data_IF_812358458919
#
_entry.id   IF_812358458919
#
_cell.length_a   1.000
_cell.length_b   1.000
_cell.length_c   1.000
_cell.angle_alpha   90.00
_cell.angle_beta   90.00
_cell.angle_gamma   90.00
#
_symmetry.space_group_name_H-M   'P 1'
#
loop_
_entity.id
_entity.type
_entity.pdbx_description
1 polymer ?
#
# COMPACT_ATOMS: atom_id res chain seq x y z
N UNK A 1 10.24 -10.78 7.95
CA UNK A 1 11.41 -11.24 7.87
C UNK A 1 12.48 -9.79 8.01
N UNK A 2 11.90 -8.66 6.98
CA UNK A 2 12.78 -7.32 7.33
C UNK A 2 12.80 -7.15 8.92
N UNK A 3 11.60 -6.60 8.93
CA UNK A 3 11.10 -5.91 10.36
C UNK A 3 11.81 -6.61 11.52
N UNK A 4 12.26 -8.48 11.76
CA UNK A 4 13.01 -8.84 12.76
C UNK A 4 14.70 -8.14 13.20
N UNK A 5 14.78 -7.48 11.72
CA UNK A 5 16.53 -7.10 11.65
C UNK A 5 16.50 -5.54 12.20
N UNK A 6 15.74 -4.78 11.02
CA UNK A 6 15.11 -3.22 11.40
C UNK A 6 15.21 -3.05 12.44
N UNK A 7 13.98 -3.12 13.31
CA UNK A 7 13.18 -2.73 14.58
C UNK A 7 14.28 -2.06 15.20
N UNK A 8 14.99 -3.65 16.03
CA UNK A 8 16.01 -3.48 17.28
C UNK A 8 16.66 -1.99 16.80
N UNK A 9 17.53 -2.50 15.57
CA UNK A 9 17.86 -0.95 14.99
C UNK A 9 17.70 0.20 15.25
N UNK A 10 15.82 0.21 15.00
CA UNK A 10 15.50 1.81 15.01
C UNK A 10 15.06 2.48 16.38
N UNK A 11 14.77 1.20 17.45
CA UNK A 11 14.53 1.02 18.66
C UNK A 11 15.00 1.82 19.41
N UNK A 12 16.96 1.35 19.42
CA UNK A 12 18.14 1.55 19.86
C UNK A 12 18.31 3.70 19.36
N UNK A 13 18.03 3.38 17.89
CA UNK A 13 17.93 5.13 17.87
C UNK A 13 17.20 5.91 17.93
N UNK A 14 15.80 5.58 18.67
CA UNK A 14 14.68 6.04 18.77
C UNK A 14 14.08 7.16 17.69
N UNK A 15 14.31 6.44 16.54
CA UNK A 15 14.06 6.79 15.44
C UNK A 15 14.02 6.07 14.03
N UNK A 16 13.08 5.54 13.42
CA UNK A 16 12.76 5.08 12.11
C UNK A 16 11.33 5.12 11.28
N UNK A 17 11.01 4.90 10.16
CA UNK A 17 10.04 4.97 9.75
C UNK A 17 9.98 3.15 8.52
N UNK A 18 8.66 2.48 8.80
CA UNK A 18 8.47 1.72 8.36
C UNK A 18 7.64 1.99 7.00
N UNK A 19 7.48 1.92 5.79
CA UNK A 19 6.23 1.86 4.86
C UNK A 19 6.24 0.11 4.00
N UNK A 20 4.84 -0.14 4.69
CA UNK A 20 4.57 -1.26 3.44
C UNK A 20 3.63 -0.82 2.59
N UNK A 21 3.82 -1.48 1.62
CA UNK A 21 2.80 -1.62 0.05
C UNK A 21 2.39 -2.95 0.09
N UNK A 22 0.69 -1.79 0.42
CA UNK A 22 -0.55 -3.85 0.28
C UNK A 22 -0.86 -3.78 -0.96
N UNK A 23 -2.14 -3.10 -0.77
CA UNK A 23 -3.15 -3.06 -2.05
C UNK A 23 -4.83 -2.89 -1.22
N UNK A 24 -4.90 -2.23 -2.79
CA UNK A 24 -6.98 -2.16 -2.31
C UNK A 24 -7.56 -3.57 -2.26
N UNK A 25 -6.60 -4.73 -2.97
CA UNK A 25 -6.85 -5.68 -2.60
C UNK A 25 -7.51 -6.03 -1.05
N UNK A 26 -6.72 -5.43 -0.42
CA UNK A 26 -6.76 -5.97 1.40
C UNK A 26 -7.71 -5.24 2.03
N UNK A 27 -8.26 -4.28 1.67
CA UNK A 27 -9.45 -2.95 1.61
C UNK A 27 -10.94 -3.45 0.99
N UNK A 28 -10.72 -3.68 -0.13
CA UNK A 28 -11.76 -3.96 -1.05
C UNK A 28 -11.33 -5.13 -1.94
N UNK A 29 -11.98 -6.79 -1.30
CA UNK A 29 -11.15 -7.85 -1.62
C UNK A 29 -12.06 -7.98 -3.39
N UNK A 30 -11.46 -8.54 -4.11
CA UNK A 30 -11.67 -9.31 -5.21
C UNK A 30 -12.33 -10.75 -5.33
N UNK A 31 -12.65 -11.42 -6.43
CA UNK A 31 -13.11 -12.47 -6.44
C UNK A 31 -11.88 -12.91 -7.35
N UNK A 32 -11.96 -14.19 -6.92
CA UNK A 32 -10.69 -15.38 -7.37
C UNK A 32 -9.46 -15.27 -6.78
N UNK A 33 -9.16 -14.47 -5.86
CA UNK A 33 -7.71 -13.78 -5.74
C UNK A 33 -7.75 -13.64 -3.70
N UNK A 34 -8.42 -15.03 -3.09
CA UNK A 34 -8.75 -15.40 -2.18
C UNK A 34 -7.31 -15.02 -1.54
N UNK A 35 -6.16 -15.60 -1.43
CA UNK A 35 -5.29 -16.14 -0.96
C UNK A 35 -3.92 -14.25 -0.89
N UNK A 36 -4.48 -13.69 -2.05
CA UNK A 36 -3.97 -12.37 -2.29
C UNK A 36 -4.06 -11.41 -1.68
N UNK A 37 -5.88 -10.99 -1.39
CA UNK A 37 -6.62 -10.46 -0.94
C UNK A 37 -6.02 -10.69 0.34
N UNK A 38 -6.53 -12.08 1.06
CA UNK A 38 -5.84 -12.26 3.00
C UNK A 38 -4.46 -11.78 3.19
N UNK A 39 -3.75 -11.87 2.05
CA UNK A 39 -2.17 -11.65 2.58
C UNK A 39 -1.81 -10.17 2.70
N UNK A 40 -2.53 -9.32 1.49
CA UNK A 40 -3.16 -7.98 1.78
C UNK A 40 -3.45 -7.26 3.10
N UNK A 41 -5.39 -7.92 3.49
CA UNK A 41 -5.50 -7.58 4.64
C UNK A 41 -4.51 -7.90 5.83
N UNK A 42 -3.94 -8.98 5.95
CA UNK A 42 -2.78 -9.62 7.32
C UNK A 42 -2.14 -8.23 6.73
N UNK A 43 -1.50 -7.31 6.15
CA UNK A 43 -0.41 -6.62 5.99
C UNK A 43 -0.78 -5.23 6.81
N UNK A 44 -2.02 -4.82 6.28
CA UNK A 44 -2.63 -3.51 6.63
C UNK A 44 -2.68 -3.65 7.73
N UNK A 45 -3.25 -5.04 8.49
CA UNK A 45 -3.10 -5.08 10.07
C UNK A 45 -2.15 -5.22 10.63
N UNK A 46 -0.88 -5.98 10.76
CA UNK A 46 0.02 -6.33 11.12
C UNK A 46 0.90 -4.87 11.13
N UNK A 47 0.47 -4.06 10.01
CA UNK A 47 1.24 -2.56 9.81
C UNK A 47 0.65 -1.90 11.13
N UNK A 48 -1.00 -1.86 11.78
CA UNK A 48 -1.18 -0.89 12.58
C UNK A 48 -0.74 -1.19 13.92
N UNK A 49 -0.94 -2.93 14.02
CA UNK A 49 -0.13 -3.00 15.24
C UNK A 49 1.20 -2.82 15.42
N UNK A 50 1.70 -3.11 14.63
CA UNK A 50 3.25 -2.72 14.51
C UNK A 50 3.40 -0.76 14.85
N UNK A 51 2.20 -0.18 14.26
CA UNK A 51 1.93 1.06 14.54
C UNK A 51 2.16 1.53 15.90
N UNK A 52 0.81 0.91 16.46
CA UNK A 52 0.72 1.31 17.64
C UNK A 52 2.36 0.39 18.62
N UNK A 53 2.36 -0.77 18.43
CA UNK A 53 4.04 -1.47 19.26
C UNK A 53 4.97 -0.70 19.46
N UNK A 54 5.40 -0.06 17.94
CA UNK A 54 6.72 0.81 17.67
C UNK A 54 6.60 2.08 18.13
N UNK A 55 5.71 3.27 18.12
CA UNK A 55 4.99 4.93 18.35
C UNK A 55 6.20 4.86 19.63
N UNK A 56 6.28 4.44 20.39
CA UNK A 56 6.89 5.22 22.06
C UNK A 56 8.42 4.75 21.98
N UNK A 57 8.82 4.42 20.69
CA UNK A 57 9.90 4.19 20.09
C UNK A 57 10.55 5.18 19.09
N UNK A 58 9.73 6.32 18.96
CA UNK A 58 9.45 7.15 17.77
C UNK A 58 9.47 6.84 16.48
N UNK A 59 9.07 5.28 15.87
CA UNK A 59 9.00 4.92 14.78
C UNK A 59 7.55 4.78 14.05
N UNK A 60 7.39 5.45 12.87
CA UNK A 60 6.22 5.14 12.39
C UNK A 60 6.04 4.13 11.79
N UNK A 61 4.87 3.50 11.39
CA UNK A 61 4.90 2.52 10.56
C UNK A 61 3.38 3.00 9.85
N UNK A 62 3.12 3.09 8.49
CA UNK A 62 2.18 3.24 7.29
C UNK A 62 2.00 2.25 6.38
N UNK A 63 1.17 2.25 5.62
CA UNK A 63 0.74 1.49 4.58
C UNK A 63 0.04 2.22 2.98
N UNK A 64 0.62 1.89 2.56
CA UNK A 64 0.18 2.60 0.90
C UNK A 64 -0.69 0.93 0.27
N UNK A 65 -1.94 1.63 -0.79
CA UNK A 65 -2.98 0.90 -1.03
C UNK A 65 -3.20 1.24 -3.01
N UNK A 66 -2.11 0.26 -3.70
CA UNK A 66 -2.23 0.56 -5.03
C UNK A 66 -3.89 -0.06 -5.49
N UNK A 67 -3.99 0.88 -6.04
CA UNK A 67 -4.60 0.39 -7.68
C UNK A 67 -3.50 -0.76 -8.54
N UNK A 68 -4.51 -1.38 -9.70
CA UNK A 68 -3.45 -1.85 -10.80
C UNK A 68 -2.72 -0.31 -11.27
N UNK A 69 -1.63 -0.41 -11.43
CA UNK A 69 -0.98 0.71 -12.38
C UNK A 69 0.01 0.21 -13.60
N UNK A 70 0.46 1.01 -14.16
CA UNK A 70 1.00 0.86 -15.18
C UNK A 70 2.17 0.33 -15.35
N UNK A 71 2.61 -1.19 -15.14
CA UNK A 71 3.80 -1.67 -14.96
C UNK A 71 3.88 -3.24 -15.16
N UNK A 72 4.68 -3.92 -15.61
CA UNK A 72 4.61 -4.94 -16.08
C UNK A 72 3.43 -6.57 -15.60
N UNK A 73 3.08 -6.38 -14.06
CA UNK A 73 2.42 -6.78 -13.81
C UNK A 73 0.65 -6.58 -13.65
N UNK A 74 0.53 -5.94 -14.54
CA UNK A 74 -1.21 -5.04 -14.85
C UNK A 74 -1.70 -6.43 -15.84
N UNK A 75 -0.96 -7.13 -16.60
CA UNK A 75 -1.78 -8.09 -17.47
C UNK A 75 -1.87 -9.20 -16.55
N UNK A 76 -0.87 -9.75 -15.66
CA UNK A 76 -1.03 -10.61 -14.61
C UNK A 76 -2.47 -10.28 -13.62
N UNK A 77 -3.04 -9.06 -13.49
CA UNK A 77 -4.02 -8.51 -12.75
C UNK A 77 -5.59 -8.45 -13.71
N UNK A 78 -5.38 -8.50 -14.99
CA UNK A 78 -5.96 -8.28 -16.10
C UNK A 78 -6.55 -9.29 -16.74
N UNK A 79 -5.49 -10.22 -16.37
CA UNK A 79 -5.82 -11.62 -16.90
C UNK A 79 -4.99 -11.56 -18.56
N UNK A 80 -5.82 -10.82 -19.52
CA UNK A 80 -5.46 -10.55 -20.59
C UNK A 80 -4.89 -8.92 -20.98
N UNK A 81 -4.04 -8.34 -21.34
CA UNK A 81 -3.83 -6.85 -21.51
C UNK A 81 -4.04 -6.82 -23.34
N UNK A 82 -5.56 -6.58 -23.10
CA UNK A 82 -6.50 -5.88 -24.48
C UNK A 82 -7.08 -4.43 -23.85
N UNK A 83 -7.61 -4.07 -25.09
CA UNK A 83 -7.65 -2.75 -25.12
C UNK A 83 -9.39 -3.00 -24.47
N UNK A 84 -10.27 -3.66 -24.45
CA UNK A 84 -11.59 -3.84 -23.57
C UNK A 84 -11.04 -4.39 -22.50
N UNK A 85 -10.33 -5.11 -22.01
CA UNK A 85 -10.09 -5.65 -20.08
C UNK A 85 -9.16 -4.29 -19.72
N UNK A 86 -8.52 -3.30 -20.51
CA UNK A 86 -8.03 -2.25 -19.49
C UNK A 86 -9.16 -1.26 -19.92
N UNK A 87 -10.45 -0.92 -20.39
CA UNK A 87 -11.46 -0.44 -20.76
C UNK A 87 -12.54 -0.49 -19.87
N UNK A 88 -12.68 -1.93 -19.07
CA UNK A 88 -13.45 -2.69 -18.19
C UNK A 88 -13.19 -2.23 -16.73
N UNK A 89 -11.59 -2.03 -16.66
CA UNK A 89 -11.03 -2.39 -15.58
C UNK A 89 -11.34 -0.66 -15.32
N UNK A 90 -10.57 0.02 -15.97
CA UNK A 90 -10.79 1.78 -16.05
C UNK A 90 -12.07 2.11 -15.71
N UNK A 91 -13.25 1.62 -16.29
CA UNK A 91 -14.56 2.18 -15.65
C UNK A 91 -14.81 1.97 -14.04
N UNK A 92 -13.81 0.91 -13.56
CA UNK A 92 -13.81 0.88 -12.12
C UNK A 92 -13.44 2.11 -11.09
N UNK A 93 -12.51 2.85 -12.11
CA UNK A 93 -11.66 3.74 -11.54
C UNK A 93 -12.13 5.11 -11.89
N UNK A 94 -12.46 5.89 -10.82
CA UNK A 94 -13.50 7.34 -10.79
C UNK A 94 -12.39 8.18 -11.65
N UNK A 95 -11.01 8.45 -11.50
CA UNK A 95 -10.27 9.10 -12.20
C UNK A 95 -9.48 8.71 -13.49
N UNK A 96 -10.28 7.68 -14.18
CA UNK A 96 -10.31 7.42 -15.44
C UNK A 96 -8.98 6.99 -16.04
N UNK A 97 -8.24 6.63 -14.77
CA UNK A 97 -6.71 6.05 -15.28
C UNK A 97 -5.88 5.22 -14.17
N UNK A 98 -5.22 4.37 -15.38
CA UNK A 98 -4.38 3.39 -14.13
C UNK A 98 -3.27 4.35 -13.28
N UNK A 99 -2.75 3.85 -12.39
CA UNK A 99 -1.87 3.98 -11.02
C UNK A 99 -0.31 4.41 -12.17
N UNK A 100 0.28 5.48 -11.90
CA UNK A 100 1.21 5.25 -12.31
C UNK A 100 2.35 4.99 -11.39
N UNK A 101 3.64 4.43 -11.47
CA UNK A 101 4.51 4.33 -10.34
C UNK A 101 4.93 5.95 -9.77
N UNK A 102 5.22 6.39 -10.14
CA UNK A 102 5.49 8.11 -10.21
C UNK A 102 3.90 8.55 -8.78
N UNK A 103 2.48 8.05 -8.85
CA UNK A 103 1.88 8.05 -8.00
C UNK A 103 2.20 7.36 -6.60
N UNK A 104 2.42 6.17 -6.72
CA UNK A 104 2.92 5.49 -5.60
C UNK A 104 4.29 6.11 -5.08
N UNK A 105 4.90 6.33 -5.58
CA UNK A 105 6.92 7.33 -5.33
C UNK A 105 6.05 8.96 -4.37
N UNK A 106 5.51 9.64 -4.52
CA UNK A 106 5.41 10.52 -4.53
C UNK A 106 4.69 10.19 -2.93
N UNK A 107 3.40 9.37 -2.79
CA UNK A 107 2.89 9.19 -1.89
C UNK A 107 3.91 8.67 -0.42
N UNK A 108 4.77 7.47 -1.23
CA UNK A 108 5.66 6.84 -0.22
C UNK A 108 7.04 7.84 -0.05
N UNK A 109 7.39 8.98 -0.83
CA UNK A 109 8.32 10.13 -0.31
C UNK A 109 7.14 11.04 1.04
N UNK A 110 6.14 11.18 0.83
CA UNK A 110 5.39 12.20 1.69
C UNK A 110 5.70 11.40 3.18
N UNK A 111 5.13 10.30 2.81
CA UNK A 111 4.74 9.09 4.28
C UNK A 111 6.29 9.21 5.18
N UNK A 112 7.42 8.96 4.15
CA UNK A 112 8.81 9.03 4.49
C UNK A 112 9.34 9.73 4.83
N UNK A 113 9.10 11.02 5.24
CA UNK A 113 9.68 12.51 4.99
C UNK A 113 8.80 12.85 6.44
N UNK A 114 9.42 13.81 7.19
CA UNK A 114 9.29 14.42 8.36
C UNK A 114 7.67 15.36 8.00
N UNK A 115 7.32 15.49 6.73
CA UNK A 115 6.13 16.14 6.67
C UNK A 115 5.28 15.16 6.99
N UNK A 116 5.13 14.13 7.42
CA UNK A 116 4.42 13.01 7.66
C UNK A 116 4.97 12.52 9.60
N UNK A 117 5.43 13.90 10.23
CA UNK A 117 5.98 13.35 11.53
C UNK A 117 4.70 12.92 12.28
N UNK A 118 3.57 13.40 12.26
CA UNK A 118 2.23 13.03 13.21
C UNK A 118 1.12 11.82 12.14
N UNK A 119 1.91 11.23 11.39
CA UNK A 119 1.42 10.44 11.01
C UNK A 119 1.89 8.85 11.08
N UNK A 120 1.16 8.02 11.91
CA UNK A 120 1.53 6.27 12.15
C UNK A 120 0.00 5.54 11.86
N UNK A 121 0.17 4.57 11.69
CA UNK A 121 -0.65 3.61 11.39
C UNK A 121 -1.66 3.95 10.24
N UNK A 122 -1.50 4.97 9.38
CA UNK A 122 -2.05 5.15 8.27
C UNK A 122 -2.47 4.01 7.17
N UNK A 123 -3.35 4.00 6.69
CA UNK A 123 -3.87 3.06 5.51
C UNK A 123 -4.18 4.08 4.52
N UNK A 124 -3.11 4.60 3.57
CA UNK A 124 -3.52 5.16 2.74
C UNK A 124 -3.79 4.37 0.68
N UNK A 125 -4.70 4.70 0.50
CA UNK A 125 -5.36 4.26 -0.75
C UNK A 125 -4.92 5.50 -1.96
N UNK A 126 -4.26 4.51 -2.79
CA UNK A 126 -3.54 5.42 -3.87
C UNK A 126 -4.45 4.69 -5.19
N UNK A 127 -5.59 4.90 -5.33
CA UNK A 127 -6.49 4.60 -5.90
C UNK A 127 -6.99 5.00 -6.81
N UNK A 128 -7.55 6.13 -7.03
CA UNK A 128 -8.49 7.03 -8.23
C UNK A 128 -9.93 7.01 -7.64
N UNK A 129 -10.11 6.55 -6.51
CA UNK A 129 -11.31 6.49 -6.17
C UNK A 129 -12.16 4.87 -6.51
N UNK A 130 -11.50 4.02 -6.51
CA UNK A 130 -12.15 2.67 -6.91
C UNK A 130 -12.74 2.24 -5.67
N UNK A 131 -12.02 2.33 -4.54
CA UNK A 131 -12.20 1.64 -3.27
C UNK A 131 -13.97 2.62 -2.24
N UNK A 132 -14.56 3.64 -3.09
CA UNK A 132 -15.62 4.69 -2.60
C UNK A 132 -16.89 3.81 -3.74
#
# INVERSE_FOLDING_TARGET
LTAKHFVPYFKKNKSGVILNIASTAGVSPRPNLNWYNSSKGWMILASKTMAVELAPFGIRVNVINPVAGETPLLKSFLGEDTPEMRGKFLSTIPLGRFSMPEDIASAALFLCSDSASMITGANLEVEGGRTI
#
